data_IF_738103263114
#
_entry.id   IF_738103263114
#
_cell.length_a   1.000
_cell.length_b   1.000
_cell.length_c   1.000
_cell.angle_alpha   90.00
_cell.angle_beta   90.00
_cell.angle_gamma   90.00
#
_symmetry.space_group_name_H-M   'P 1'
#
loop_
_entity.id
_entity.type
_entity.pdbx_description
1 polymer ?
#
# COMPACT_ATOMS: atom_id res chain seq x y z
N UNK A 1 -24.26 -15.27 27.74
CA UNK A 1 -23.60 -15.27 25.82
C UNK A 1 -23.47 -13.81 25.98
N UNK A 2 -22.29 -13.27 26.34
CA UNK A 2 -21.06 -12.27 26.28
C UNK A 2 -20.83 -11.76 24.69
N UNK A 3 -21.71 -10.49 24.47
CA UNK A 3 -21.25 -10.22 22.86
C UNK A 3 -19.92 -9.70 22.92
N UNK A 4 -19.17 -10.41 22.21
CA UNK A 4 -17.52 -9.74 22.45
C UNK A 4 -17.78 -8.59 21.55
N UNK A 5 -17.43 -7.09 22.18
CA UNK A 5 -17.54 -6.01 21.34
C UNK A 5 -16.65 -6.08 20.32
N UNK A 6 -16.29 -5.82 18.95
CA UNK A 6 -14.92 -5.70 17.63
C UNK A 6 -14.72 -4.54 18.85
N UNK A 7 -13.55 -4.73 18.27
CA UNK A 7 -12.39 -3.89 18.89
C UNK A 7 -11.98 -3.01 17.88
N UNK A 8 -12.97 -2.80 16.91
CA UNK A 8 -12.62 -1.85 15.56
C UNK A 8 -13.75 -0.96 15.71
N UNK A 9 -15.05 -1.04 16.40
CA UNK A 9 -15.95 -0.18 16.52
C UNK A 9 -15.87 1.46 17.81
N UNK A 10 -14.87 1.46 18.40
CA UNK A 10 -14.70 2.67 19.08
C UNK A 10 -13.60 4.11 17.74
N UNK A 11 -14.88 4.96 17.64
CA UNK A 11 -14.26 5.66 17.18
C UNK A 11 -12.70 6.60 17.33
N UNK A 12 -11.69 6.43 16.71
CA UNK A 12 -10.45 7.01 17.31
C UNK A 12 -10.85 8.28 17.65
N UNK A 13 -10.65 9.12 18.51
CA UNK A 13 -10.43 10.73 18.77
C UNK A 13 -9.28 11.07 18.09
N UNK A 14 -9.15 12.27 17.79
CA UNK A 14 -8.75 13.03 17.27
C UNK A 14 -7.39 12.42 16.08
N UNK A 15 -6.93 13.58 15.15
CA UNK A 15 -5.70 12.65 14.09
C UNK A 15 -4.60 12.28 14.81
N UNK A 16 -3.96 12.96 16.29
CA UNK A 16 -2.88 11.86 16.67
C UNK A 16 -3.32 10.30 17.29
N UNK A 17 -4.85 9.88 17.73
CA UNK A 17 -5.54 9.06 18.14
C UNK A 17 -5.14 7.93 16.64
N UNK A 18 -5.43 8.88 15.61
CA UNK A 18 -5.24 7.84 14.51
C UNK A 18 -3.39 8.09 13.76
N UNK A 19 -2.59 8.27 14.20
CA UNK A 19 -1.32 8.31 13.84
C UNK A 19 -0.75 7.23 14.95
N UNK A 20 -0.83 7.52 16.11
CA UNK A 20 -0.73 6.05 17.03
C UNK A 20 -1.15 5.02 16.84
N UNK A 21 -2.34 4.58 16.69
CA UNK A 21 -2.84 3.37 16.07
C UNK A 21 -1.85 2.93 14.42
N UNK A 22 -2.31 3.36 13.46
CA UNK A 22 -1.68 3.38 12.61
C UNK A 22 0.25 3.38 12.62
N UNK A 23 0.81 4.03 13.34
CA UNK A 23 2.09 3.77 13.64
C UNK A 23 2.51 2.61 14.32
N UNK A 24 1.53 2.19 15.43
CA UNK A 24 1.49 0.68 16.24
C UNK A 24 1.17 -0.49 14.90
N UNK A 25 0.80 0.01 14.17
CA UNK A 25 -0.09 -0.89 13.34
C UNK A 25 1.61 -1.35 11.97
N UNK A 26 2.41 -0.59 12.11
CA UNK A 26 3.32 -0.83 10.85
C UNK A 26 4.28 -1.75 11.31
N UNK A 27 4.03 -2.99 10.09
CA UNK A 27 5.08 -3.84 10.29
C UNK A 27 6.58 -3.22 10.01
N UNK A 28 7.33 -3.16 10.94
CA UNK A 28 9.08 -3.39 10.74
C UNK A 28 9.50 -4.43 10.42
N UNK A 29 10.44 -4.13 9.55
CA UNK A 29 11.28 -5.66 8.57
C UNK A 29 12.55 -5.17 8.66
N UNK A 30 13.77 -5.78 9.82
CA UNK A 30 15.43 -4.65 9.77
C UNK A 30 16.01 -5.88 9.55
N UNK A 31 15.60 -7.48 8.81
CA UNK A 31 16.65 -8.30 8.08
C UNK A 31 16.09 -8.67 6.76
N UNK A 32 16.96 -9.10 5.83
CA UNK A 32 16.28 -9.86 4.63
C UNK A 32 15.78 -11.26 4.73
N UNK A 33 16.19 -11.74 6.11
CA UNK A 33 15.01 -12.79 6.53
C UNK A 33 13.93 -12.80 7.18
N UNK A 34 13.52 -11.45 7.28
CA UNK A 34 12.53 -11.28 8.29
C UNK A 34 11.62 -11.02 6.93
N UNK A 35 12.14 -10.08 5.95
CA UNK A 35 11.24 -9.85 4.89
C UNK A 35 11.27 -11.09 3.80
N UNK A 36 12.08 -12.12 4.18
CA UNK A 36 11.70 -13.48 3.10
C UNK A 36 10.52 -14.11 3.68
N UNK A 37 10.61 -14.00 5.16
CA UNK A 37 9.34 -14.77 6.05
C UNK A 37 8.12 -14.00 5.88
N UNK A 38 8.26 -12.32 5.72
CA UNK A 38 6.91 -11.92 5.63
C UNK A 38 5.86 -11.86 4.10
N UNK A 39 7.33 -12.35 3.06
CA UNK A 39 7.03 -12.77 1.12
C UNK A 39 6.32 -13.92 1.10
N UNK A 40 6.81 -14.49 2.31
CA UNK A 40 6.30 -16.50 2.16
C UNK A 40 4.80 -16.14 2.91
N UNK A 41 4.44 -15.20 3.88
CA UNK A 41 3.46 -15.27 4.26
C UNK A 41 2.41 -14.93 3.72
N UNK A 42 3.09 -13.78 2.91
CA UNK A 42 1.82 -13.08 1.55
C UNK A 42 1.43 -14.36 0.72
N UNK A 43 2.44 -14.59 0.46
CA UNK A 43 2.43 -15.72 -1.20
C UNK A 43 1.74 -17.07 -0.80
N UNK A 44 1.42 -17.37 0.66
CA UNK A 44 0.61 -18.94 1.00
C UNK A 44 -0.13 -18.36 2.20
N UNK A 45 -1.32 -17.55 1.84
CA UNK A 45 -2.72 -17.23 2.79
C UNK A 45 -3.21 -18.22 3.10
N UNK A 46 -3.64 -18.45 4.39
CA UNK A 46 -5.23 -19.48 4.66
C UNK A 46 -6.43 -18.51 4.74
N UNK A 47 -5.88 -17.47 3.95
CA UNK A 47 -7.48 -16.95 4.08
C UNK A 47 -7.15 -15.55 3.27
N UNK A 48 -8.33 -14.84 2.75
CA UNK A 48 -8.21 -13.25 2.23
C UNK A 48 -7.06 -12.72 3.16
N UNK A 49 -6.37 -11.47 2.57
CA UNK A 49 -4.73 -10.96 3.21
C UNK A 49 -4.95 -9.46 2.52
N UNK A 50 -4.67 -8.47 3.01
CA UNK A 50 -4.19 -7.29 2.76
C UNK A 50 -2.70 -6.95 3.26
N UNK A 51 -2.20 -6.51 2.42
CA UNK A 51 -0.63 -5.81 2.16
C UNK A 51 -1.21 -4.39 1.59
N UNK A 52 -0.99 -3.11 2.52
CA UNK A 52 -1.08 -1.56 2.23
C UNK A 52 0.56 -1.04 2.46
N UNK A 53 0.09 0.15 2.54
CA UNK A 53 1.92 0.76 2.63
C UNK A 53 1.42 2.19 3.38
N UNK A 54 2.29 2.71 4.47
CA UNK A 54 1.86 3.87 4.97
C UNK A 54 2.86 4.80 4.00
N UNK A 55 2.78 5.86 3.77
CA UNK A 55 3.67 7.18 3.47
C UNK A 55 3.36 8.25 4.40
N UNK A 56 3.88 9.42 4.12
CA UNK A 56 3.71 10.73 4.20
C UNK A 56 1.94 11.15 4.08
N UNK A 57 2.28 10.91 2.70
CA UNK A 57 0.79 11.23 1.96
C UNK A 57 -0.73 10.81 3.05
N UNK A 58 -0.47 9.16 2.86
CA UNK A 58 -1.46 8.25 3.79
C UNK A 58 -1.43 8.52 5.01
N UNK A 59 -0.69 9.08 6.20
CA UNK A 59 -0.51 9.61 7.24
C UNK A 59 -1.28 11.46 7.12
N UNK A 60 -1.20 12.16 6.07
CA UNK A 60 -1.72 13.02 6.27
C UNK A 60 -3.67 13.06 6.06
N UNK A 61 -3.76 12.07 4.94
CA UNK A 61 -5.45 11.53 4.00
C UNK A 61 -5.89 10.76 5.36
N UNK A 62 -5.14 10.01 6.12
CA UNK A 62 -6.13 9.76 7.56
C UNK A 62 -6.57 10.49 8.48
N UNK A 63 -5.85 11.77 8.37
CA UNK A 63 -7.01 12.47 8.90
C UNK A 63 -8.08 13.39 8.74
N UNK A 64 -8.15 13.44 7.73
CA UNK A 64 -9.59 14.01 7.33
C UNK A 64 -10.86 12.54 6.90
N UNK A 65 -10.68 11.39 6.84
CA UNK A 65 -11.03 10.08 6.27
C UNK A 65 -11.12 8.65 7.31
N UNK A 66 -12.37 8.97 7.82
CA UNK A 66 -12.77 8.22 8.61
C UNK A 66 -12.29 6.80 7.82
N UNK A 67 -13.27 6.68 6.97
CA UNK A 67 -12.66 5.19 5.67
C UNK A 67 -11.84 4.79 5.31
N UNK A 68 -10.91 5.86 5.25
CA UNK A 68 -9.44 5.06 4.94
C UNK A 68 -8.93 5.11 5.83
N UNK A 69 -8.63 5.53 7.21
CA UNK A 69 -8.40 5.52 7.98
C UNK A 69 -8.31 3.68 8.16
N UNK A 70 -9.61 3.27 8.57
CA UNK A 70 -10.31 2.15 8.58
C UNK A 70 -9.66 1.12 7.98
N UNK A 71 -10.39 1.44 6.91
CA UNK A 71 -9.61 0.72 5.63
C UNK A 71 -8.02 -0.07 6.02
N UNK A 72 -6.90 1.25 6.17
CA UNK A 72 -5.66 1.04 6.12
C UNK A 72 -5.72 0.38 7.50
N UNK A 73 -6.35 0.32 8.48
CA UNK A 73 -5.90 -0.59 9.43
C UNK A 73 -6.48 -1.44 9.79
N UNK A 74 -7.35 -1.89 8.82
CA UNK A 74 -8.17 -3.15 8.67
C UNK A 74 -7.05 -3.69 7.71
N UNK A 75 -5.96 -3.70 7.43
CA UNK A 75 -4.72 -4.47 6.21
C UNK A 75 -3.77 -5.14 7.39
N UNK A 76 -3.68 -6.61 6.79
CA UNK A 76 -3.05 -7.68 7.69
C UNK A 76 -1.52 -7.08 7.72
N UNK A 77 -1.06 -6.59 6.78
CA UNK A 77 0.44 -5.82 6.91
C UNK A 77 0.20 -4.63 6.41
N UNK A 78 0.61 -3.61 6.89
CA UNK A 78 1.02 -2.30 6.53
C UNK A 78 2.46 -1.70 7.06
N UNK A 79 2.86 -1.71 5.30
CA UNK A 79 4.37 -1.65 4.96
C UNK A 79 4.93 -0.10 5.17
N UNK A 80 5.73 0.09 5.80
CA UNK A 80 6.97 1.48 5.64
C UNK A 80 7.39 1.27 4.02
N UNK A 81 6.47 2.83 3.88
CA UNK A 81 6.72 3.89 2.46
C UNK A 81 7.51 4.71 2.10
N UNK A 82 8.74 4.82 2.23
CA UNK A 82 9.28 6.37 1.85
C UNK A 82 10.16 6.66 2.99
N UNK A 83 10.64 8.06 2.79
CA UNK A 83 11.94 8.33 4.14
C UNK A 83 10.98 9.16 5.34
N UNK A 84 9.55 9.70 4.80
CA UNK A 84 8.94 10.45 5.92
C UNK A 84 8.46 9.62 6.50
N UNK A 85 8.22 8.39 7.12
CA UNK A 85 7.81 7.34 7.33
C UNK A 85 8.97 7.25 8.46
N UNK A 86 10.05 7.06 7.65
CA UNK A 86 11.60 6.45 8.51
C UNK A 86 11.79 7.60 9.45
N UNK A 87 11.48 8.98 8.81
CA UNK A 87 11.77 10.06 9.78
C UNK A 87 10.76 10.22 11.35
N UNK A 88 9.34 9.97 10.85
CA UNK A 88 8.56 9.80 12.01
C UNK A 88 8.49 8.65 12.55
N UNK A 89 8.85 7.75 12.40
CA UNK A 89 9.64 6.00 13.38
C UNK A 89 10.62 6.85 13.97
N UNK A 90 11.88 7.35 13.92
CA UNK A 90 12.99 7.76 14.23
C UNK A 90 12.77 8.71 14.83
N UNK A 91 11.57 9.72 14.92
CA UNK A 91 11.19 11.06 16.02
C UNK A 91 10.34 10.51 16.78
N UNK A 92 9.92 8.68 17.01
CA UNK A 92 9.30 8.27 18.00
C UNK A 92 10.12 7.24 18.60
N UNK A 93 11.57 7.64 18.79
CA UNK A 93 12.54 6.61 19.21
C UNK A 93 12.56 4.85 18.74
N UNK A 94 11.70 4.70 17.25
CA UNK A 94 11.68 3.45 17.00
C UNK A 94 12.99 3.26 15.78
N UNK A 95 12.81 2.33 15.50
CA UNK A 95 14.28 1.66 14.06
C UNK A 95 13.14 1.92 13.02
N UNK A 96 13.61 2.30 11.80
CA UNK A 96 12.51 2.37 10.85
C UNK A 96 12.69 0.79 9.56
N UNK A 97 13.48 0.22 10.35
CA UNK A 97 13.88 -0.99 9.13
C UNK A 97 14.16 -0.53 7.76
N UNK A 98 13.86 -1.49 6.91
CA UNK A 98 13.96 -2.32 5.53
C UNK A 98 12.67 -1.01 4.58
N UNK A 99 12.85 0.03 4.08
CA UNK A 99 12.02 0.58 2.83
C UNK A 99 11.52 -0.70 1.99
N UNK A 100 10.38 -0.86 2.48
CA UNK A 100 9.97 -1.78 1.78
C UNK A 100 8.04 -1.61 1.10
N UNK A 101 9.49 -0.29 -0.10
CA UNK A 101 8.31 0.46 -0.73
C UNK A 101 7.29 -0.53 -1.67
N UNK A 102 6.21 -0.46 -1.91
CA UNK A 102 5.57 -0.96 -3.36
C UNK A 102 6.25 -1.39 -4.53
N UNK A 103 6.81 -0.47 -5.12
CA UNK A 103 7.58 -0.31 -6.42
C UNK A 103 8.65 -1.34 -6.21
N UNK A 104 9.32 -1.76 -4.95
CA UNK A 104 10.45 -2.86 -4.92
C UNK A 104 9.87 -4.30 -4.62
N UNK A 105 8.87 -4.24 -3.75
CA UNK A 105 8.06 -5.44 -3.00
C UNK A 105 7.28 -6.46 -4.10
N UNK A 106 6.35 -5.57 -4.98
CA UNK A 106 5.43 -6.08 -5.60
C UNK A 106 5.77 -6.77 -6.68
N UNK A 107 7.10 -6.40 -7.25
CA UNK A 107 7.69 -7.08 -8.76
C UNK A 107 8.35 -8.56 -7.89
N UNK A 108 8.70 -8.36 -6.69
CA UNK A 108 8.88 -9.80 -5.54
C UNK A 108 7.89 -10.58 -5.70
N UNK A 109 6.65 -10.12 -5.30
CA UNK A 109 5.52 -10.68 -5.02
C UNK A 109 5.17 -11.70 -5.77
N UNK A 110 5.00 -10.68 -7.35
CA UNK A 110 4.56 -11.43 -8.53
C UNK A 110 5.21 -12.46 -9.03
N UNK A 111 6.64 -12.25 -9.07
CA UNK A 111 7.34 -13.45 -9.02
C UNK A 111 7.10 -14.52 -8.62
N UNK A 112 6.65 -14.78 -6.97
CA UNK A 112 6.49 -15.41 -6.13
C UNK A 112 5.02 -16.59 -6.36
N UNK A 113 4.06 -15.63 -7.35
CA UNK A 113 3.12 -16.02 -7.84
C UNK A 113 3.13 -16.63 -8.97
N UNK A 114 4.19 -17.01 -9.53
CA UNK A 114 4.05 -17.40 -10.80
C UNK A 114 3.31 -19.00 -10.75
N UNK A 115 2.78 -19.02 -11.91
CA UNK A 115 2.11 -20.66 -12.32
C UNK A 115 0.68 -20.34 -11.54
N UNK A 116 0.16 -19.11 -11.10
CA UNK A 116 -0.98 -18.77 -10.36
C UNK A 116 -1.50 -17.45 -11.33
N UNK A 117 -3.02 -17.49 -11.01
CA UNK A 117 -3.96 -16.29 -11.71
C UNK A 117 -3.75 -15.57 -10.27
N UNK A 118 -3.27 -14.44 -11.50
CA UNK A 118 -3.00 -12.58 -11.19
C UNK A 118 -3.54 -12.03 -11.86
N UNK A 119 -4.26 -10.73 -10.74
CA UNK A 119 -5.42 -9.93 -11.39
C UNK A 119 -4.69 -8.25 -11.07
N UNK A 120 -4.80 -7.87 -12.18
CA UNK A 120 -4.53 -6.49 -12.17
C UNK A 120 -5.58 -5.36 -12.27
N UNK A 121 -6.21 -4.68 -10.88
CA UNK A 121 -7.34 -3.70 -10.76
C UNK A 121 -6.58 -2.27 -10.96
N UNK A 122 -6.24 -1.48 -12.03
CA UNK A 122 -5.99 -0.14 -11.47
C UNK A 122 -5.71 0.58 -13.28
N UNK A 123 -5.57 1.53 -12.84
CA UNK A 123 -4.87 2.76 -14.16
C UNK A 123 -5.54 2.38 -15.07
N UNK A 124 -5.39 2.65 -16.49
CA UNK A 124 -6.33 2.59 -17.13
C UNK A 124 -5.64 2.28 -18.90
N UNK A 125 -5.97 2.45 -19.66
CA UNK A 125 -5.76 1.59 -21.17
C UNK A 125 -4.50 3.35 -21.55
N UNK A 126 -3.61 3.10 -22.37
CA UNK A 126 -2.99 1.52 -22.96
C UNK A 126 -2.29 1.07 -21.66
N UNK A 127 -1.94 1.43 -20.65
CA UNK A 127 -0.78 1.27 -19.66
C UNK A 127 -1.43 0.24 -18.79
N UNK A 128 -2.42 0.16 -18.69
CA UNK A 128 -2.87 -1.44 -18.11
C UNK A 128 -2.54 -2.67 -18.79
N UNK A 129 -2.52 -2.75 -20.17
CA UNK A 129 -2.15 -3.75 -20.97
C UNK A 129 -0.76 -3.80 -20.72
N UNK A 130 -0.33 -2.82 -20.94
CA UNK A 130 1.23 -2.80 -20.87
C UNK A 130 1.99 -2.91 -19.46
N UNK A 131 1.57 -2.70 -18.68
CA UNK A 131 1.70 -3.39 -17.06
C UNK A 131 1.39 -4.91 -17.36
N UNK A 132 0.81 -5.47 -17.71
CA UNK A 132 0.48 -6.63 -17.25
C UNK A 132 1.31 -7.31 -18.21
N UNK A 133 2.02 -6.83 -19.56
CA UNK A 133 2.68 -7.57 -20.66
C UNK A 133 4.27 -7.49 -19.73
N UNK A 134 4.15 -6.25 -18.69
CA UNK A 134 5.33 -6.44 -18.15
C UNK A 134 5.71 -7.54 -17.34
N UNK A 135 4.30 -7.68 -16.54
CA UNK A 135 4.27 -8.53 -15.41
C UNK A 135 4.66 -10.22 -15.56
N UNK A 136 3.81 -10.39 -17.01
CA UNK A 136 4.67 -11.80 -17.51
C UNK A 136 5.88 -12.03 -17.36
N UNK A 137 6.95 -10.67 -17.26
CA UNK A 137 8.41 -10.94 -17.68
C UNK A 137 8.37 -11.98 -15.95
N UNK A 138 7.69 -11.25 -14.86
CA UNK A 138 8.45 -11.81 -13.50
C UNK A 138 7.39 -13.25 -13.58
N UNK A 139 6.73 -13.34 -13.97
CA UNK A 139 5.60 -14.43 -13.59
C UNK A 139 4.86 -14.99 -15.09
N UNK A 140 6.07 -15.89 -15.89
CA UNK A 140 5.61 -16.20 -17.28
C UNK A 140 4.34 -17.48 -17.48
N UNK A 141 4.36 -18.21 -16.14
CA UNK A 141 3.43 -19.31 -16.64
C UNK A 141 1.92 -18.78 -15.47
N UNK A 142 1.83 -18.04 -15.37
CA UNK A 142 0.98 -17.32 -14.46
C UNK A 142 -0.65 -16.39 -15.62
N UNK A 143 -1.49 -17.50 -15.53
CA UNK A 143 -2.71 -16.42 -15.67
C UNK A 143 -2.74 -15.02 -15.76
N UNK A 144 -3.48 -13.92 -16.36
CA UNK A 144 -3.13 -12.37 -15.72
C UNK A 144 -5.19 -12.53 -16.15
N UNK A 145 -5.52 -11.73 -15.60
CA UNK A 145 -6.86 -11.12 -15.71
C UNK A 145 -6.96 -9.37 -15.40
N UNK A 146 -7.61 -8.61 -15.79
CA UNK A 146 -7.44 -6.87 -15.35
C UNK A 146 -8.83 -6.25 -15.90
N UNK A 147 -8.68 -5.22 -14.46
CA UNK A 147 -9.84 -4.15 -14.52
C UNK A 147 -9.45 -3.10 -15.05
N UNK A 148 -10.18 -1.65 -16.01
CA UNK A 148 -9.64 -0.21 -15.20
C UNK A 148 -9.65 -0.35 -14.15
N UNK A 149 -9.00 1.41 -13.39
CA UNK A 149 -8.76 1.65 -11.88
C UNK A 149 -10.22 2.56 -12.10
N UNK A 150 -11.27 2.69 -12.56
CA UNK A 150 -12.56 3.49 -12.43
C UNK A 150 -13.77 2.48 -12.28
N UNK A 151 -13.81 2.06 -11.98
CA UNK A 151 -14.73 0.66 -11.88
C UNK A 151 -14.87 0.49 -10.10
N UNK A 152 -16.61 1.04 -9.57
CA UNK A 152 -17.02 0.39 -8.75
C UNK A 152 -16.56 -0.76 -8.06
N UNK A 153 -16.47 -0.35 -6.40
CA UNK A 153 -16.30 -1.47 -5.37
C UNK A 153 -16.85 -3.07 -5.73
N UNK A 154 -17.97 -2.90 -6.17
CA UNK A 154 -19.04 -4.24 -6.71
C UNK A 154 -18.47 -5.03 -7.75
N UNK A 155 -18.35 -4.20 -8.96
CA UNK A 155 -18.08 -4.68 -9.83
C UNK A 155 -16.46 -5.27 -9.88
N UNK A 156 -15.49 -4.75 -9.27
CA UNK A 156 -14.04 -5.67 -8.41
C UNK A 156 -14.28 -6.80 -7.95
N UNK A 157 -15.40 -7.09 -6.94
CA UNK A 157 -16.02 -7.70 -6.32
C UNK A 157 -16.56 -9.34 -6.86
N UNK A 158 -17.47 -9.10 -8.14
CA UNK A 158 -17.74 -9.49 -8.56
C UNK A 158 -16.53 -10.43 -9.50
N UNK A 159 -16.09 -9.16 -10.44
CA UNK A 159 -14.82 -10.05 -11.01
C UNK A 159 -13.76 -10.82 -10.13
N UNK A 160 -13.51 -10.41 -8.92
CA UNK A 160 -12.47 -11.39 -8.55
C UNK A 160 -13.25 -12.54 -8.19
N UNK A 161 -14.34 -12.39 -7.92
CA UNK A 161 -15.24 -13.67 -7.30
C UNK A 161 -14.84 -14.86 -8.54
N UNK A 162 -15.79 -14.66 -9.92
CA UNK A 162 -16.06 -14.88 -10.78
C UNK A 162 -14.53 -15.44 -11.36
N UNK A 163 -13.65 -14.72 -10.92
CA UNK A 163 -11.92 -14.98 -11.59
C UNK A 163 -11.27 -16.08 -10.79
N UNK A 164 -11.34 -15.60 -9.37
CA UNK A 164 -11.19 -16.25 -7.97
C UNK A 164 -9.02 -16.37 -8.38
N UNK A 165 -8.65 -14.93 -8.57
CA UNK A 165 -7.07 -14.82 -8.39
C UNK A 165 -6.67 -15.49 -7.07
N UNK A 166 -5.14 -15.38 -6.94
CA UNK A 166 -4.80 -15.82 -5.77
C UNK A 166 -3.68 -14.39 -5.74
N UNK A 167 -3.48 -13.74 -6.73
CA UNK A 167 -3.14 -12.29 -6.68
C UNK A 167 -3.81 -11.28 -6.61
N UNK A 168 -4.01 -10.02 -6.27
CA UNK A 168 -5.17 -9.02 -6.34
C UNK A 168 -3.73 -8.25 -6.27
N UNK A 169 -3.49 -7.12 -7.49
CA UNK A 169 -3.03 -6.16 -7.61
C UNK A 169 -3.50 -4.35 -7.77
N UNK A 170 -4.10 -4.00 -6.52
CA UNK A 170 -4.49 -2.97 -6.90
C UNK A 170 -4.11 -1.42 -7.26
N UNK A 171 -3.86 -1.20 -8.23
CA UNK A 171 -3.15 0.27 -9.11
C UNK A 171 -4.34 1.19 -8.92
N UNK A 172 -4.91 1.80 -7.99
CA UNK A 172 -5.93 2.58 -8.38
C UNK A 172 -5.16 3.89 -7.41
N UNK A 173 -4.11 4.01 -6.62
CA UNK A 173 -4.11 5.08 -5.96
C UNK A 173 -5.52 5.29 -4.65
N UNK A 174 -4.68 5.93 -3.63
CA UNK A 174 -5.26 6.29 -2.14
C UNK A 174 -6.42 7.26 -2.69
N UNK A 175 -7.31 7.51 -1.99
CA UNK A 175 -7.74 6.16 -0.64
C UNK A 175 -8.50 5.17 -1.00
N UNK A 176 -8.76 5.04 -3.02
CA UNK A 176 -9.48 3.90 -3.68
C UNK A 176 -9.38 2.60 -3.12
N UNK A 177 -8.13 2.40 -3.56
CA UNK A 177 -7.20 1.04 -3.17
C UNK A 177 -7.52 0.22 -1.91
N UNK A 178 -7.62 1.05 -0.72
CA UNK A 178 -7.39 0.62 0.46
C UNK A 178 -8.98 0.12 0.45
N UNK A 179 -10.18 0.73 0.06
CA UNK A 179 -11.35 1.07 0.25
C UNK A 179 -11.83 -0.30 -0.30
N UNK A 180 -10.85 -0.50 -1.48
CA UNK A 180 -11.64 -1.98 -2.32
C UNK A 180 -10.94 -3.08 -2.07
N UNK A 181 -9.51 -2.64 -1.18
CA UNK A 181 -8.46 -3.99 -0.75
C UNK A 181 -9.57 -4.32 0.48
N UNK A 182 -10.24 -3.49 1.60
CA UNK A 182 -11.27 -3.71 2.80
C UNK A 182 -12.25 -4.72 2.05
N UNK A 183 -12.87 -4.34 1.30
CA UNK A 183 -14.43 -4.80 0.45
C UNK A 183 -14.11 -6.12 0.27
N UNK A 184 -12.79 -6.39 -0.38
CA UNK A 184 -12.61 -7.87 -0.64
C UNK A 184 -12.04 -8.33 -0.03
N UNK A 185 -11.21 -8.38 1.26
CA UNK A 185 -11.01 -9.01 2.19
C UNK A 185 -12.19 -9.64 3.03
N UNK A 186 -12.87 -8.88 3.28
CA UNK A 186 -14.20 -9.51 4.03
C UNK A 186 -15.09 -10.18 3.12
N UNK A 187 -15.32 -10.13 1.92
CA UNK A 187 -16.07 -10.64 0.96
C UNK A 187 -15.27 -11.92 0.13
N UNK A 188 -14.11 -12.06 -0.12
CA UNK A 188 -14.22 -13.09 -0.95
C UNK A 188 -13.61 -14.22 0.18
N UNK A 189 -14.86 -15.31 -0.37
CA UNK A 189 -14.58 -16.72 0.58
C UNK A 189 -13.47 -17.76 0.32
N UNK A 190 -12.25 -16.74 -0.14
CA UNK A 190 -11.29 -17.98 -0.71
C UNK A 190 -9.91 -17.45 -0.07
N UNK A 191 -8.88 -17.80 -0.35
CA UNK A 191 -7.44 -17.39 0.08
C UNK A 191 -6.94 -16.35 -1.05
N UNK A 192 -6.45 -15.28 -0.63
CA UNK A 192 -5.97 -14.61 -2.18
C UNK A 192 -5.15 -13.02 -1.14
N UNK A 193 -4.15 -13.05 -1.53
CA UNK A 193 -3.15 -11.80 -1.32
C UNK A 193 -3.99 -11.06 -2.12
N UNK A 194 -4.02 -9.63 -1.31
CA UNK A 194 -4.25 -8.50 -2.05
C UNK A 194 -3.78 -6.89 -1.70
N UNK A 195 -2.88 -6.45 -2.76
CA UNK A 195 -1.62 -5.92 -2.83
C UNK A 195 -2.41 -4.49 -2.90
N UNK A 196 -1.82 -3.14 -2.18
CA UNK A 196 -2.40 -1.96 -2.00
C UNK A 196 -0.97 -1.22 -3.06
N UNK A 197 -1.01 -1.55 -4.87
CA UNK A 197 0.20 -0.95 -5.50
C UNK A 197 0.28 0.51 -6.03
N UNK A 198 -1.08 1.31 -5.72
CA UNK A 198 -0.67 2.61 -6.18
C UNK A 198 -0.49 2.87 -7.90
N UNK A 199 0.85 3.53 -8.36
CA UNK A 199 1.02 3.70 -9.72
C UNK A 199 1.91 2.55 -9.85
N UNK A 200 2.07 0.82 -9.15
CA UNK A 200 2.68 -0.04 -9.80
C UNK A 200 2.57 -0.30 -10.93
N UNK A 201 1.39 -0.17 -11.15
CA UNK A 201 1.09 -0.45 -13.08
C UNK A 201 1.31 0.41 -14.16
N UNK A 202 1.30 1.78 -13.58
CA UNK A 202 1.63 2.50 -14.71
C UNK A 202 3.61 2.42 -14.35
N UNK A 203 3.93 2.26 -13.28
CA UNK A 203 5.45 1.86 -13.39
C UNK A 203 6.27 0.53 -13.94
N UNK A 204 5.28 -0.63 -14.07
CA UNK A 204 5.80 -1.17 -14.83
C UNK A 204 5.22 -1.32 -16.34
N UNK A 205 4.35 -0.24 -16.59
CA UNK A 205 3.66 0.10 -17.98
C UNK A 205 5.03 1.10 -18.76
N UNK A 206 6.43 1.45 -17.69
CA UNK A 206 7.05 2.71 -18.39
C UNK A 206 5.93 4.04 -18.60
N UNK A 207 5.23 4.14 -17.62
CA UNK A 207 4.50 5.63 -17.82
C UNK A 207 5.27 6.58 -17.13
N UNK A 208 5.60 5.62 -15.92
CA UNK A 208 6.29 6.38 -14.76
C UNK A 208 7.73 5.90 -14.45
N UNK A 209 9.09 6.73 -15.22
CA UNK A 209 10.32 6.49 -14.22
C UNK A 209 10.50 6.05 -13.13
N UNK A 210 11.71 5.46 -12.59
CA UNK A 210 12.20 5.23 -10.90
C UNK A 210 13.50 6.75 -11.24
N UNK A 211 13.54 7.35 -9.65
CA UNK A 211 14.37 8.19 -9.69
C UNK A 211 16.13 7.28 -9.72
N UNK A 212 16.86 7.68 -10.27
CA UNK A 212 18.31 7.24 -10.36
C UNK A 212 18.75 6.44 -8.97
N UNK A 213 19.70 5.80 -8.98
CA UNK A 213 19.59 4.95 -8.03
C UNK A 213 20.33 5.80 -6.49
N UNK A 214 21.15 6.59 -6.47
CA UNK A 214 21.75 7.76 -5.53
C UNK A 214 20.66 8.19 -5.03
N UNK A 215 19.81 9.16 -6.18
CA UNK A 215 18.41 9.69 -5.34
C UNK A 215 17.41 8.54 -4.57
N UNK A 216 17.39 7.79 -5.15
CA UNK A 216 16.51 6.41 -4.27
C UNK A 216 16.77 6.70 -2.43
N UNK A 217 18.95 6.09 -2.66
CA UNK A 217 19.85 6.21 -1.41
C UNK A 217 19.53 7.20 -0.89
N UNK A 218 19.22 8.27 -1.34
CA UNK A 218 19.01 9.94 -0.58
C UNK A 218 17.85 10.33 0.46
N UNK A 219 17.05 9.30 -0.04
CA UNK A 219 15.57 9.41 0.26
C UNK A 219 14.77 10.52 -0.43
N UNK A 220 15.42 10.52 -1.65
CA UNK A 220 15.23 12.10 -2.75
C UNK A 220 13.98 11.26 -3.65
N UNK A 221 13.43 10.41 -4.04
CA UNK A 221 12.40 9.69 -4.74
C UNK A 221 11.14 10.92 -5.11
N UNK A 222 10.81 11.20 -4.47
CA UNK A 222 9.94 12.41 -3.93
C UNK A 222 10.23 13.36 -4.98
N UNK A 223 11.29 14.11 -4.60
CA UNK A 223 11.56 15.28 -5.67
C UNK A 223 11.62 15.21 -6.96
N UNK A 224 12.28 13.89 -7.47
CA UNK A 224 12.13 12.97 -8.47
C UNK A 224 10.99 13.46 -9.36
N UNK A 225 9.96 12.74 -8.55
CA UNK A 225 8.88 12.42 -8.88
C UNK A 225 8.11 13.73 -9.00
N UNK A 226 8.20 14.62 -8.35
CA UNK A 226 7.55 15.89 -8.54
C UNK A 226 8.17 16.86 -9.83
N UNK A 227 9.19 16.78 -9.91
CA UNK A 227 9.70 17.06 -10.80
C UNK A 227 9.12 17.04 -12.96
N UNK A 228 9.04 15.58 -12.46
CA UNK A 228 8.02 14.59 -13.55
C UNK A 228 6.61 15.16 -13.37
N UNK A 229 6.22 15.41 -12.48
CA UNK A 229 4.82 15.37 -12.61
C UNK A 229 3.92 16.45 -11.63
N UNK A 230 4.72 17.66 -11.90
CA UNK A 230 4.57 18.93 -11.09
C UNK A 230 3.11 18.54 -10.49
N UNK A 231 2.43 19.03 -11.60
CA UNK A 231 0.55 20.02 -11.10
C UNK A 231 0.23 18.85 -10.62
N UNK A 232 0.43 17.30 -10.81
CA UNK A 232 -0.32 16.22 -10.13
C UNK A 232 0.36 16.18 -8.73
N UNK A 233 1.45 16.20 -8.58
CA UNK A 233 2.03 15.78 -7.10
C UNK A 233 2.56 17.32 -6.16
N UNK A 234 2.30 18.17 -6.61
CA UNK A 234 2.58 19.70 -5.88
C UNK A 234 1.87 19.81 -4.63
N UNK A 235 0.90 19.50 -4.55
CA UNK A 235 -0.21 19.42 -3.02
C UNK A 235 0.28 17.90 -2.28
N UNK A 236 0.64 16.92 -2.94
CA UNK A 236 0.80 15.90 -2.17
C UNK A 236 2.59 16.36 -1.76
N UNK A 237 3.84 16.98 -2.45
CA UNK A 237 4.35 16.73 -1.78
C UNK A 237 5.00 18.28 -1.15
N UNK A 238 4.95 19.59 -1.97
CA UNK A 238 5.13 20.85 -1.73
C UNK A 238 4.77 21.58 -0.40
N UNK A 239 3.08 20.81 -0.19
CA UNK A 239 2.31 21.21 0.97
C UNK A 239 2.43 20.09 1.86
N UNK A 240 2.06 19.11 1.37
CA UNK A 240 1.80 17.65 2.48
C UNK A 240 3.07 17.39 3.11
N UNK A 241 3.89 17.48 2.12
CA UNK A 241 5.12 16.73 3.53
C UNK A 241 5.88 17.72 4.16
N UNK A 242 5.94 18.86 4.12
CA UNK A 242 5.49 20.18 5.12
C UNK A 242 4.52 19.81 6.33
N UNK A 243 3.86 19.87 6.01
CA UNK A 243 1.89 19.47 7.36
C UNK A 243 2.59 17.92 7.74
N UNK A 244 3.14 16.99 6.98
CA UNK A 244 3.39 16.03 7.84
C UNK A 244 4.52 15.58 8.44
N UNK A 245 5.90 16.62 8.40
CA UNK A 245 6.79 16.76 9.00
C UNK A 245 6.20 17.18 10.57
N UNK A 246 5.47 18.47 10.39
CA UNK A 246 5.03 19.26 11.78
C UNK A 246 4.00 18.56 12.79
N UNK A 247 3.41 17.48 11.99
CA UNK A 247 2.69 16.76 12.48
C UNK A 247 3.29 15.44 13.32
N UNK A 248 4.29 15.36 12.71
CA UNK A 248 5.67 14.25 13.16
C UNK A 248 6.20 14.62 14.21
N UNK A 249 6.22 16.26 14.10
CA UNK A 249 7.13 16.50 15.16
C UNK A 249 6.40 16.83 16.16
N UNK A 250 5.24 17.20 16.27
CA UNK A 250 4.30 17.66 17.71
C UNK A 250 4.14 16.28 18.40
N UNK A 251 3.58 15.41 17.26
CA UNK A 251 3.50 13.39 17.59
C UNK A 251 4.30 12.94 18.87
N UNK A 252 5.49 13.50 18.12
CA UNK A 252 7.01 12.94 19.13
C UNK A 252 6.94 13.67 20.37
N UNK A 253 6.56 15.22 20.34
CA UNK A 253 7.04 15.85 21.47
C UNK A 253 5.66 15.54 22.15
N UNK A 254 5.01 15.60 22.48
CA UNK A 254 2.83 14.88 22.60
C UNK A 254 3.20 13.81 23.50
N UNK A 255 3.88 12.99 23.09
CA UNK A 255 4.13 11.80 23.56
C UNK A 255 5.32 11.63 24.41
N UNK A 256 6.21 12.32 24.78
CA UNK A 256 7.19 12.54 26.36
C UNK A 256 6.66 12.93 27.26
N UNK A 257 5.11 13.59 27.54
CA UNK A 257 4.50 13.70 28.49
C UNK A 257 3.50 12.68 28.59
#
# INVERSE_FOLDING_TARGET
>A
MALTQDPYTATPGGWQQRWKLLTAKIQLVETSAQEQELLRLICFPSESVVVAFANAHAMNSVVNSQTFFDALRSADWVLRDGSGMATLLKLLGKTPGINLNGTDLIPKIIRLFDGRRIAFFGTQEPYLRQGMAAAIRYAPQSSFVSAHGFLDQDTYLSLATAQKPDLIVLGMGMPKQETVAAALRLKLGFPCAIVCGGAIIDFLAGRTSRAPLWMRRAGMEWAYRLAMEPKRLFQRYVIGNPVFLVRALWLAVSGKK
#
